data_IF_791817563021
#
_entry.id   IF_791817563021
#
_cell.length_a   1.000
_cell.length_b   1.000
_cell.length_c   1.000
_cell.angle_alpha   90.00
_cell.angle_beta   90.00
_cell.angle_gamma   90.00
#
_symmetry.space_group_name_H-M   'P 1'
#
loop_
_entity.id
_entity.type
_entity.pdbx_description
1 polymer ?
#
# COMPACT_ATOMS: atom_id res chain seq x y z
N UNK A 1 -13.50 -5.18 19.34
CA UNK A 1 -14.62 -4.20 18.99
C UNK A 1 -15.41 -5.03 20.22
N UNK A 2 -15.32 -5.47 21.18
CA UNK A 2 -15.88 -5.97 22.54
C UNK A 2 -16.80 -4.59 22.98
N UNK A 3 -16.40 -3.05 22.84
CA UNK A 3 -16.42 -1.97 23.65
C UNK A 3 -18.34 -1.94 23.26
N UNK A 4 -18.66 -2.13 21.71
CA UNK A 4 -19.44 -1.75 21.42
C UNK A 4 -20.81 -2.94 21.41
N UNK A 5 -20.39 -3.96 21.19
CA UNK A 5 -21.46 -5.48 21.84
C UNK A 5 -22.40 -5.53 20.05
N UNK A 6 -23.16 -5.35 20.59
CA UNK A 6 -24.25 -6.01 19.21
C UNK A 6 -25.17 -4.29 18.67
N UNK A 7 -24.04 -3.64 19.47
CA UNK A 7 -24.51 -2.03 18.71
C UNK A 7 -23.65 -2.62 16.92
N UNK A 8 -22.85 -2.67 17.01
CA UNK A 8 -22.00 -2.68 15.84
C UNK A 8 -22.39 -3.71 14.32
N UNK A 9 -22.37 -3.49 13.30
CA UNK A 9 -21.89 -4.40 12.16
C UNK A 9 -21.09 -3.74 11.26
N UNK A 10 -20.60 -5.43 10.46
CA UNK A 10 -20.11 -5.15 9.22
C UNK A 10 -20.82 -5.15 7.76
N UNK A 11 -20.91 -4.18 7.42
CA UNK A 11 -21.43 -4.23 6.07
C UNK A 11 -20.79 -4.78 5.02
N UNK A 12 -21.82 -6.07 4.52
CA UNK A 12 -21.75 -7.09 3.26
C UNK A 12 -23.08 -6.84 2.60
N UNK A 13 -22.18 -7.61 1.57
CA UNK A 13 -23.36 -7.53 0.56
C UNK A 13 -24.33 -6.47 0.29
N UNK A 14 -23.62 -5.59 0.47
CA UNK A 14 -23.75 -4.09 0.26
C UNK A 14 -25.41 -3.54 0.52
N UNK A 15 -25.43 -3.74 1.45
CA UNK A 15 -26.29 -3.60 2.13
C UNK A 15 -26.03 -3.03 3.73
N UNK A 16 -26.58 -1.74 3.77
CA UNK A 16 -26.53 -0.86 5.44
C UNK A 16 -27.99 -1.37 6.17
N UNK A 17 -27.91 -2.28 7.10
CA UNK A 17 -28.69 -2.43 8.55
C UNK A 17 -29.30 -1.48 9.26
N UNK A 18 -30.17 -0.50 9.31
CA UNK A 18 -30.51 0.36 10.06
C UNK A 18 -30.92 0.17 11.32
N UNK A 19 -30.69 -0.90 11.90
CA UNK A 19 -30.81 -1.96 13.00
C UNK A 19 -29.68 -1.38 14.01
N UNK A 20 -28.61 -1.07 13.14
CA UNK A 20 -27.25 -1.36 14.21
C UNK A 20 -26.85 0.25 14.26
N UNK A 21 -25.99 0.84 15.11
CA UNK A 21 -25.85 2.14 15.17
C UNK A 21 -24.19 2.74 14.99
N UNK A 22 -23.44 1.28 14.57
CA UNK A 22 -21.95 1.27 14.02
C UNK A 22 -21.77 0.25 13.12
N UNK A 23 -21.37 1.49 11.75
CA UNK A 23 -21.43 0.60 10.33
C UNK A 23 -19.60 0.39 9.93
N UNK A 24 -19.24 -0.71 10.39
CA UNK A 24 -17.95 -0.79 9.77
C UNK A 24 -18.14 -1.69 8.46
N UNK A 25 -17.46 -0.46 7.16
CA UNK A 25 -17.47 -0.70 5.50
C UNK A 25 -16.16 -0.67 5.22
N UNK A 26 -15.88 -1.67 4.37
CA UNK A 26 -14.62 -1.28 3.05
C UNK A 26 -15.51 -0.17 2.12
N UNK A 27 -15.25 0.41 1.57
CA UNK A 27 -15.40 1.49 0.45
C UNK A 27 -16.25 0.78 -0.64
N UNK A 28 -15.58 -0.06 -1.16
CA UNK A 28 -15.78 -0.90 -2.12
C UNK A 28 -17.42 -1.80 -1.92
N UNK A 29 -17.37 -1.99 -0.55
CA UNK A 29 -18.78 -2.35 -0.44
C UNK A 29 -19.91 -1.70 -0.49
N UNK A 30 -19.68 -0.20 -0.59
CA UNK A 30 -20.94 0.20 -0.52
C UNK A 30 -21.02 0.70 -1.82
N UNK A 31 -19.57 0.89 -2.79
CA UNK A 31 -19.57 1.28 -3.88
C UNK A 31 -19.87 0.39 -5.31
N UNK A 32 -20.30 0.85 -7.04
CA UNK A 32 -20.04 0.01 -7.60
C UNK A 32 -20.22 1.01 -8.80
N UNK A 33 -20.49 0.18 -10.35
CA UNK A 33 -20.34 0.92 -11.39
C UNK A 33 -21.85 1.05 -11.65
N UNK A 34 -22.67 0.30 -11.15
CA UNK A 34 -23.96 0.46 -11.31
C UNK A 34 -24.57 1.23 -10.79
N UNK A 35 -25.66 2.29 -10.75
CA UNK A 35 -26.33 2.78 -9.70
C UNK A 35 -27.00 2.15 -8.79
N UNK A 36 -27.97 0.79 -9.21
CA UNK A 36 -28.12 0.42 -8.35
C UNK A 36 -27.26 -0.70 -7.39
N UNK A 37 -25.88 -0.41 -7.73
CA UNK A 37 -25.25 -1.15 -6.97
C UNK A 37 -24.15 -0.02 -5.76
N UNK A 38 -24.47 0.56 -5.19
CA UNK A 38 -24.53 2.24 -4.61
C UNK A 38 -25.44 1.96 -3.05
N UNK A 39 -25.07 1.21 -2.63
CA UNK A 39 -25.56 0.84 -1.13
C UNK A 39 -25.90 1.89 -0.46
N UNK A 40 -24.83 2.72 -0.26
CA UNK A 40 -25.09 3.96 0.56
C UNK A 40 -25.92 4.94 0.06
N UNK A 41 -26.74 4.91 -0.82
CA UNK A 41 -27.86 5.54 -1.65
C UNK A 41 -29.65 4.56 -0.74
N UNK A 42 -29.77 3.62 -0.41
CA UNK A 42 -30.60 2.94 -0.09
C UNK A 42 -30.70 3.78 1.64
N UNK A 43 -29.87 4.58 2.35
CA UNK A 43 -30.20 4.84 3.55
C UNK A 43 -30.24 6.65 3.24
N UNK A 44 -31.05 7.19 4.15
CA UNK A 44 -31.09 8.91 3.74
C UNK A 44 -29.96 8.90 3.86
N UNK A 45 -29.21 10.65 3.27
CA UNK A 45 -28.47 11.54 3.46
C UNK A 45 -27.69 12.13 4.57
N UNK A 46 -29.02 12.12 5.75
CA UNK A 46 -28.57 12.33 7.25
C UNK A 46 -28.93 10.98 7.83
N UNK A 47 -28.41 10.03 7.49
CA UNK A 47 -28.26 8.91 8.20
C UNK A 47 -27.86 8.38 9.35
N UNK A 48 -25.86 9.50 8.87
CA UNK A 48 -25.13 8.99 9.49
C UNK A 48 -24.55 10.58 10.16
N UNK A 49 -24.52 10.50 11.36
CA UNK A 49 -24.36 11.66 12.54
C UNK A 49 -22.20 11.67 12.12
N UNK A 50 -21.76 10.68 12.12
CA UNK A 50 -20.09 10.64 12.36
C UNK A 50 -19.89 9.88 11.28
N UNK A 51 -18.62 10.32 10.20
CA UNK A 51 -17.58 9.22 9.11
C UNK A 51 -16.39 9.53 9.64
N UNK A 52 -16.08 8.06 9.98
CA UNK A 52 -14.52 8.05 10.30
C UNK A 52 -13.80 7.42 9.11
N UNK A 53 -12.61 7.63 8.38
CA UNK A 53 -12.15 7.55 7.50
C UNK A 53 -10.36 6.89 7.40
N UNK A 54 -10.42 5.98 7.74
CA UNK A 54 -8.99 5.53 7.79
C UNK A 54 -8.52 5.31 6.27
N UNK A 55 -7.49 5.40 5.98
CA UNK A 55 -6.06 5.44 5.49
C UNK A 55 -6.73 6.41 4.44
N UNK A 56 -7.32 7.37 4.73
CA UNK A 56 -7.96 8.69 3.87
C UNK A 56 -7.22 8.84 2.76
N UNK A 57 -5.79 8.98 3.22
CA UNK A 57 -4.99 9.39 1.67
C UNK A 57 -4.62 8.30 0.09
N UNK A 58 -5.85 7.24 0.61
CA UNK A 58 -5.84 6.39 -0.66
C UNK A 58 -7.08 6.58 -1.46
N UNK A 59 -7.04 7.00 -2.50
CA UNK A 59 -7.99 7.80 -3.50
C UNK A 59 -8.50 9.10 -3.31
N UNK A 60 -7.98 9.69 -2.22
CA UNK A 60 -8.96 10.98 -2.21
C UNK A 60 -8.19 12.53 -3.21
N UNK A 61 -7.40 11.85 -4.04
CA UNK A 61 -6.99 12.84 -5.48
C UNK A 61 -7.87 12.85 -6.27
N UNK A 62 -8.62 11.53 -7.10
CA UNK A 62 -9.65 11.93 -8.57
C UNK A 62 -11.03 12.27 -7.47
N UNK A 63 -11.79 13.66 -8.01
CA UNK A 63 -12.99 14.01 -8.08
C UNK A 63 -13.71 12.66 -8.47
N UNK A 64 -13.38 11.79 -9.36
CA UNK A 64 -14.11 10.28 -10.09
C UNK A 64 -14.18 9.21 -8.51
N UNK A 65 -13.66 9.67 -7.46
CA UNK A 65 -13.36 8.42 -6.55
C UNK A 65 -14.40 7.88 -6.07
N UNK A 66 -14.74 6.65 -6.12
CA UNK A 66 -16.09 6.36 -5.51
C UNK A 66 -16.56 6.59 -3.85
N UNK A 67 -15.32 6.80 -3.54
CA UNK A 67 -15.43 6.95 -1.89
C UNK A 67 -15.83 8.88 -1.20
N UNK A 68 -15.72 9.08 -2.18
CA UNK A 68 -15.88 10.77 -2.09
C UNK A 68 -17.18 10.88 -2.49
N UNK A 69 -17.87 10.37 -3.61
CA UNK A 69 -19.43 10.33 -3.41
C UNK A 69 -19.83 9.85 -2.28
N UNK A 70 -19.73 8.98 -1.86
CA UNK A 70 -20.39 8.90 -0.49
C UNK A 70 -20.33 10.06 0.70
N UNK A 71 -19.00 10.40 0.63
CA UNK A 71 -18.71 11.55 1.58
C UNK A 71 -19.29 12.80 1.52
N UNK A 72 -19.56 12.90 0.34
CA UNK A 72 -19.97 14.04 -0.82
C UNK A 72 -21.79 13.40 -0.07
N UNK A 73 -22.20 12.31 -0.46
CA UNK A 73 -23.68 12.28 -0.29
C UNK A 73 -24.70 12.30 1.29
N UNK A 74 -23.16 11.81 2.34
CA UNK A 74 -23.83 12.15 3.99
C UNK A 74 -22.77 13.50 4.16
N UNK A 75 -23.16 14.43 3.55
CA UNK A 75 -22.47 16.01 3.83
C UNK A 75 -22.92 16.29 5.54
N UNK A 76 -24.26 16.23 5.64
CA UNK A 76 -24.57 16.20 6.58
C UNK A 76 -23.70 15.96 7.91
N UNK A 77 -22.92 14.83 7.80
CA UNK A 77 -22.30 13.95 9.29
C UNK A 77 -21.04 14.75 9.20
N UNK A 78 -20.44 14.92 10.51
CA UNK A 78 -19.14 15.13 10.83
C UNK A 78 -18.39 13.94 10.09
N UNK A 79 -17.79 14.43 9.80
CA UNK A 79 -16.32 13.60 8.94
C UNK A 79 -14.88 13.51 9.35
N UNK A 80 -14.60 12.77 9.63
CA UNK A 80 -12.89 13.29 10.21
C UNK A 80 -12.27 11.40 9.41
N UNK A 81 -10.76 12.31 8.74
CA UNK A 81 -9.92 11.12 7.70
C UNK A 81 -8.48 10.87 8.71
N UNK A 82 -8.16 9.69 9.08
CA UNK A 82 -7.31 9.49 9.44
C UNK A 82 -5.85 8.86 8.42
N UNK A 83 -4.95 9.00 8.48
CA UNK A 83 -3.25 8.71 8.03
C UNK A 83 -2.24 8.79 8.32
N UNK A 84 -1.74 8.08 8.26
CA UNK A 84 0.03 8.02 8.43
C UNK A 84 0.59 8.57 7.34
N UNK A 85 0.46 8.48 6.39
CA UNK A 85 0.90 9.37 5.34
C UNK A 85 0.19 10.33 4.50
N UNK A 86 -0.14 11.61 4.81
CA UNK A 86 -0.73 12.63 4.29
C UNK A 86 0.21 12.62 2.98
N UNK A 87 -0.83 12.79 1.45
CA UNK A 87 -0.32 13.43 0.41
C UNK A 87 -0.84 14.87 0.63
N UNK A 88 0.42 15.87 -0.08
CA UNK A 88 0.31 17.22 -0.24
C UNK A 88 1.10 17.23 -1.99
N UNK A 89 0.36 17.05 -3.06
CA UNK A 89 1.04 16.90 -4.44
C UNK A 89 0.03 17.89 -5.03
N UNK A 90 0.84 18.41 -6.03
CA UNK A 90 -0.42 19.18 -6.79
C UNK A 90 -1.52 18.69 -7.21
N UNK A 91 -1.79 17.56 -7.42
CA UNK A 91 -2.87 16.99 -7.86
C UNK A 91 -4.05 16.60 -6.52
N UNK A 92 -3.26 16.05 -5.45
CA UNK A 92 -3.83 15.56 -4.27
C UNK A 92 -3.44 16.26 -3.19
N UNK A 93 -4.60 16.82 -2.54
CA UNK A 93 -4.59 17.24 -1.13
C UNK A 93 -5.48 16.69 -0.03
N UNK A 94 -5.16 16.44 1.11
CA UNK A 94 -5.87 15.36 1.50
C UNK A 94 -6.65 16.79 3.01
N UNK A 95 -5.85 17.92 2.65
CA UNK A 95 -6.28 19.57 3.49
C UNK A 95 -7.07 19.84 2.29
N UNK A 96 -7.40 19.55 1.07
CA UNK A 96 -8.51 20.50 0.30
C UNK A 96 -9.97 19.70 0.75
N UNK A 97 -10.21 18.89 1.49
CA UNK A 97 -11.19 18.08 1.90
C UNK A 97 -11.35 18.40 3.40
N UNK A 98 -10.46 17.39 4.07
CA UNK A 98 -10.62 17.22 5.63
C UNK A 98 -10.56 18.32 5.72
N UNK A 99 -9.58 19.59 5.70
CA UNK A 99 -8.98 20.73 6.05
C UNK A 99 -8.03 20.59 7.10
N UNK A 100 -6.60 21.47 7.67
CA UNK A 100 -6.14 21.44 8.54
C UNK A 100 -5.84 20.17 9.43
N UNK A 101 -4.65 19.52 9.79
CA UNK A 101 -5.01 18.77 10.93
C UNK A 101 -5.10 18.84 12.09
N UNK A 102 -6.28 18.28 12.73
CA UNK A 102 -7.01 18.57 13.87
C UNK A 102 -6.13 17.85 15.49
N UNK A 103 -5.23 17.13 14.68
CA UNK A 103 -4.02 16.60 15.93
C UNK A 103 -3.00 15.57 14.49
N UNK A 104 -1.61 15.82 14.74
CA UNK A 104 -0.46 15.31 14.52
C UNK A 104 0.26 14.12 15.80
N UNK A 105 0.52 12.94 15.41
CA UNK A 105 0.86 12.42 16.34
C UNK A 105 2.41 11.83 15.19
N UNK A 106 3.31 12.34 15.63
CA UNK A 106 4.36 11.92 14.73
C UNK A 106 5.31 10.58 15.18
N UNK A 107 5.69 10.04 14.07
CA UNK A 107 6.70 9.21 14.00
C UNK A 107 7.67 8.93 15.43
N UNK A 108 8.01 10.37 15.41
CA UNK A 108 8.90 10.26 16.69
C UNK A 108 8.76 10.04 18.14
N UNK A 109 7.31 11.14 18.22
CA UNK A 109 6.76 10.95 19.58
C UNK A 109 6.31 9.81 19.98
N UNK A 110 5.93 8.83 18.58
CA UNK A 110 5.53 7.65 18.94
C UNK A 110 6.65 6.68 19.01
N UNK A 111 8.15 6.60 19.14
CA UNK A 111 9.10 6.16 19.13
C UNK A 111 9.35 6.68 20.81
N UNK A 112 9.40 8.13 20.85
CA UNK A 112 9.80 8.24 22.44
C UNK A 112 9.16 7.91 23.31
N UNK A 113 7.45 7.97 22.95
CA UNK A 113 6.78 7.33 23.89
C UNK A 113 6.60 5.75 24.42
N UNK A 114 6.91 5.37 23.60
CA UNK A 114 7.75 3.63 23.33
C UNK A 114 6.70 2.69 22.56
N UNK A 115 5.49 2.88 21.63
CA UNK A 115 4.73 2.77 20.85
C UNK A 115 5.21 2.34 20.05
N UNK A 116 6.35 2.89 19.18
CA UNK A 116 7.12 2.34 17.89
C UNK A 116 8.39 2.02 18.06
N UNK A 117 9.15 1.18 17.59
CA UNK A 117 10.35 0.46 17.75
C UNK A 117 11.13 1.81 16.88
N UNK A 118 12.24 2.17 17.68
CA UNK A 118 13.38 2.82 16.67
C UNK A 118 13.44 2.25 15.38
N UNK A 119 14.35 2.55 14.41
CA UNK A 119 14.48 1.90 12.94
C UNK A 119 15.84 2.58 13.24
N UNK A 120 17.09 1.65 12.36
CA UNK A 120 18.13 2.61 11.45
C UNK A 120 17.55 2.08 10.25
N UNK A 121 18.07 3.06 9.14
CA UNK A 121 17.73 2.97 7.69
C UNK A 121 18.99 2.73 7.19
N UNK A 122 19.04 1.39 6.55
CA UNK A 122 20.74 1.06 5.96
C UNK A 122 20.39 1.38 4.57
N UNK A 123 21.37 2.11 3.45
CA UNK A 123 20.94 2.48 2.30
C UNK A 123 21.86 1.62 1.47
N UNK A 124 21.45 1.17 0.41
CA UNK A 124 22.80 0.15 -0.16
C UNK A 124 22.36 -0.23 -1.60
N UNK A 125 23.51 1.02 -2.54
CA UNK A 125 23.49 1.54 -3.55
C UNK A 125 23.80 0.57 -4.91
N UNK A 126 23.26 -0.28 -5.67
CA UNK A 126 24.15 -0.95 -6.64
C UNK A 126 24.30 -0.65 -7.71
N UNK A 127 25.20 -0.93 -8.58
CA UNK A 127 25.79 -0.13 -9.51
C UNK A 127 25.08 0.19 -11.15
N UNK A 128 24.09 -0.96 -10.97
CA UNK A 128 23.20 -0.67 -11.90
C UNK A 128 22.13 -0.12 -11.82
N UNK A 129 21.88 0.29 -10.81
CA UNK A 129 20.76 1.39 -10.14
C UNK A 129 21.41 2.72 -10.01
N UNK A 130 22.26 3.24 -9.83
CA UNK A 130 23.16 4.49 -10.16
C UNK A 130 23.64 4.37 -11.80
N UNK A 131 24.72 3.74 -12.52
CA UNK A 131 24.71 3.48 -13.79
C UNK A 131 23.96 3.87 -14.99
N UNK A 132 22.62 2.73 -14.62
CA UNK A 132 21.76 2.36 -15.51
C UNK A 132 22.32 1.27 -15.96
N UNK A 133 21.65 1.12 -16.80
CA UNK A 133 21.12 -0.28 -17.66
C UNK A 133 20.77 -0.39 -19.12
N UNK A 134 21.81 -0.62 -20.55
CA UNK A 134 21.62 -1.13 -21.69
C UNK A 134 22.24 -2.04 -22.18
N UNK A 135 20.29 -2.66 -22.81
CA UNK A 135 21.18 -3.62 -23.87
C UNK A 135 22.41 -4.10 -24.70
N UNK A 136 22.62 -5.20 -24.74
CA UNK A 136 23.48 -5.14 -26.30
C UNK A 136 22.29 -5.33 -27.34
N UNK A 137 23.70 -4.92 -28.22
CA UNK A 137 22.17 -4.69 -29.76
C UNK A 137 21.87 -6.34 -29.97
N UNK A 138 20.53 -6.44 -30.21
CA UNK A 138 19.64 -7.13 -30.89
C UNK A 138 19.29 -8.32 -29.13
N UNK A 139 19.73 -7.74 -28.36
CA UNK A 139 18.91 -8.48 -26.73
C UNK A 139 17.72 -7.94 -27.05
N UNK A 140 16.80 -9.67 -26.51
CA UNK A 140 15.37 -9.68 -26.74
C UNK A 140 15.13 -10.09 -24.92
N UNK A 141 13.61 -9.26 -24.87
CA UNK A 141 12.89 -10.33 -23.20
C UNK A 141 12.73 -11.43 -23.48
N UNK A 142 12.13 -11.34 -22.09
CA UNK A 142 12.02 -12.99 -22.18
C UNK A 142 10.59 -13.85 -23.11
N UNK A 143 9.86 -12.68 -23.38
CA UNK A 143 9.02 -12.84 -24.59
C UNK A 143 9.44 -12.75 -26.07
N UNK A 144 10.61 -12.47 -26.10
CA UNK A 144 10.58 -12.90 -27.82
C UNK A 144 11.26 -10.80 -28.43
N UNK A 145 10.50 -10.34 -27.88
CA UNK A 145 10.58 -8.90 -27.76
C UNK A 145 12.37 -8.36 -27.74
N UNK A 146 12.42 -7.26 -29.19
CA UNK A 146 13.73 -6.42 -28.87
C UNK A 146 13.55 -5.66 -28.08
N UNK A 147 14.41 -5.83 -27.12
CA UNK A 147 14.53 -4.91 -26.30
C UNK A 147 14.95 -2.89 -26.98
N UNK A 148 14.69 -2.37 -26.62
CA UNK A 148 14.79 -0.95 -26.97
C UNK A 148 16.33 -0.59 -26.78
N UNK A 149 16.85 0.34 -27.58
CA UNK A 149 18.51 0.49 -27.31
C UNK A 149 18.50 1.72 -26.37
N UNK A 150 17.86 1.61 -25.28
CA UNK A 150 18.15 2.84 -24.77
C UNK A 150 18.68 2.82 -22.83
N UNK A 151 19.21 4.10 -22.04
CA UNK A 151 19.56 3.84 -21.13
C UNK A 151 18.33 3.17 -19.99
N UNK A 152 18.21 2.11 -19.43
CA UNK A 152 16.75 1.88 -18.66
C UNK A 152 17.24 2.46 -16.89
N UNK A 153 17.10 2.75 -16.30
CA UNK A 153 17.02 3.14 -14.57
C UNK A 153 16.02 2.63 -13.72
N UNK A 154 16.36 2.46 -12.60
CA UNK A 154 16.09 2.46 -11.81
C UNK A 154 14.10 2.20 -11.73
N UNK A 155 13.66 3.29 -12.29
CA UNK A 155 12.04 3.50 -12.45
C UNK A 155 11.63 2.48 -13.56
N UNK A 156 12.27 1.82 -14.27
CA UNK A 156 12.17 0.77 -15.53
C UNK A 156 12.09 -0.67 -14.71
N UNK A 157 13.31 -0.95 -13.90
CA UNK A 157 13.40 -1.96 -13.76
C UNK A 157 12.04 -2.71 -12.87
N UNK A 158 12.34 -3.98 -13.24
CA UNK A 158 11.05 -4.72 -12.75
C UNK A 158 9.42 -4.23 -13.06
N UNK A 159 9.84 -3.36 -14.10
CA UNK A 159 8.48 -2.66 -14.38
C UNK A 159 8.39 -3.06 -16.13
N UNK A 160 8.96 -2.38 -16.81
CA UNK A 160 9.15 -2.80 -17.99
C UNK A 160 10.12 -3.74 -18.24
N UNK A 161 11.40 -3.60 -17.46
CA UNK A 161 12.28 -4.58 -18.07
C UNK A 161 12.87 -5.45 -16.80
N UNK A 162 12.55 -6.63 -16.60
CA UNK A 162 13.33 -7.37 -15.69
C UNK A 162 14.66 -8.18 -16.11
N UNK A 163 15.40 -7.88 -15.18
CA UNK A 163 17.15 -8.08 -14.72
C UNK A 163 17.24 -9.19 -13.55
N UNK A 164 17.19 -10.47 -14.19
CA UNK A 164 17.09 -11.50 -13.26
C UNK A 164 18.39 -11.64 -12.43
N UNK A 165 20.22 -10.85 -13.19
CA UNK A 165 21.05 -10.43 -12.32
C UNK A 165 20.84 -9.30 -11.15
N UNK A 166 20.36 -8.27 -10.92
CA UNK A 166 19.61 -7.48 -10.43
C UNK A 166 18.98 -8.31 -8.81
N UNK A 167 18.05 -8.65 -9.47
CA UNK A 167 17.33 -9.66 -8.50
C UNK A 167 18.26 -10.56 -7.74
N UNK A 168 19.13 -11.15 -8.32
CA UNK A 168 20.17 -12.11 -7.41
C UNK A 168 21.11 -11.15 -6.92
N UNK A 169 20.99 -10.12 -7.45
CA UNK A 169 22.39 -9.09 -6.33
C UNK A 169 21.75 -8.56 -5.15
N UNK A 170 20.61 -8.10 -5.17
CA UNK A 170 19.24 -7.85 -4.60
C UNK A 170 19.33 -8.80 -3.15
N UNK A 171 19.09 -10.30 -3.55
CA UNK A 171 18.72 -11.37 -2.58
C UNK A 171 20.40 -12.04 -1.84
N UNK A 172 21.31 -11.45 -2.81
CA UNK A 172 22.56 -11.90 -2.06
C UNK A 172 23.18 -10.50 -0.83
N UNK A 173 22.69 -9.39 -1.31
CA UNK A 173 22.72 -8.62 -0.23
C UNK A 173 21.90 -8.85 0.93
N UNK A 174 20.84 -9.20 0.89
CA UNK A 174 20.08 -9.42 1.69
C UNK A 174 20.54 -10.25 2.64
N UNK A 175 20.72 -11.33 1.93
CA UNK A 175 21.56 -12.65 2.81
C UNK A 175 22.76 -12.31 3.37
N UNK A 176 23.56 -11.78 2.81
CA UNK A 176 24.54 -10.98 3.48
C UNK A 176 24.72 -10.41 4.15
N UNK A 177 23.01 -9.36 4.68
CA UNK A 177 23.23 -8.63 5.91
C UNK A 177 22.73 -9.74 7.03
N UNK A 178 21.88 -10.32 6.72
CA UNK A 178 21.43 -11.60 7.58
C UNK A 178 21.88 -12.30 8.19
N UNK A 179 23.16 -12.99 7.62
CA UNK A 179 24.67 -13.51 7.72
C UNK A 179 25.06 -13.18 8.79
N UNK A 180 25.51 -11.59 8.93
CA UNK A 180 26.29 -10.60 9.53
C UNK A 180 25.47 -10.35 11.14
N UNK A 181 24.29 -10.35 10.92
CA UNK A 181 23.30 -9.66 11.96
C UNK A 181 22.89 -10.77 13.02
N UNK A 182 21.75 -11.39 11.88
CA UNK A 182 21.01 -12.49 12.64
C UNK A 182 20.10 -13.42 11.03
N UNK A 183 20.66 -14.27 11.18
CA UNK A 183 20.29 -15.28 10.28
C UNK A 183 18.85 -15.55 10.06
N UNK A 184 18.09 -15.35 11.22
CA UNK A 184 16.34 -15.64 11.41
C UNK A 184 15.52 -14.21 11.87
N UNK A 185 16.40 -13.58 11.80
CA UNK A 185 15.46 -12.54 12.13
C UNK A 185 14.42 -12.17 10.88
N UNK A 186 13.19 -11.59 11.29
CA UNK A 186 12.17 -11.55 10.92
C UNK A 186 12.28 -10.84 10.15
N UNK A 187 12.03 -10.83 8.73
CA UNK A 187 12.01 -9.84 7.58
C UNK A 187 10.68 -9.87 7.04
N UNK A 188 10.45 -8.71 5.48
CA UNK A 188 9.54 -8.29 5.03
C UNK A 188 10.85 -7.71 3.91
N UNK A 189 10.79 -8.38 2.73
CA UNK A 189 10.65 -8.17 1.12
C UNK A 189 9.96 -7.23 0.40
N UNK A 190 9.55 -6.06 0.25
CA UNK A 190 8.28 -5.66 -0.34
C UNK A 190 9.21 -5.57 -1.67
N UNK A 191 8.19 -6.02 -2.78
CA UNK A 191 8.21 -6.18 -4.05
C UNK A 191 7.53 -5.25 -5.06
N UNK A 192 7.96 -5.24 -6.58
CA UNK A 192 6.96 -3.94 -7.11
C UNK A 192 5.41 -5.15 -7.89
N UNK A 193 5.51 -6.19 -7.63
CA UNK A 193 4.89 -7.12 -8.22
C UNK A 193 4.17 -8.36 -7.37
N UNK A 194 3.61 -9.24 -8.02
CA UNK A 194 3.61 -10.84 -7.79
C UNK A 194 4.85 -11.37 -8.28
N UNK A 195 5.16 -11.48 -9.76
CA UNK A 195 6.39 -11.94 -10.19
C UNK A 195 7.47 -11.45 -10.00
N UNK A 196 7.81 -10.07 -9.36
CA UNK A 196 8.89 -10.02 -8.71
C UNK A 196 9.13 -10.83 -7.03
N UNK A 197 7.80 -10.49 -6.57
CA UNK A 197 8.05 -11.23 -5.32
C UNK A 197 8.41 -12.82 -5.18
N UNK A 198 7.90 -13.53 -6.56
CA UNK A 198 8.69 -15.12 -6.71
C UNK A 198 9.68 -15.40 -6.87
N UNK A 199 10.11 -14.08 -7.98
CA UNK A 199 11.81 -14.61 -8.57
C UNK A 199 12.46 -14.13 -7.16
N UNK A 200 11.87 -13.16 -6.16
CA UNK A 200 13.23 -12.63 -4.66
C UNK A 200 12.86 -13.85 -4.37
N UNK A 201 11.62 -14.37 -4.20
CA UNK A 201 11.58 -15.57 -3.48
C UNK A 201 12.69 -16.79 -3.45
N UNK A 202 12.46 -17.04 -4.86
CA UNK A 202 13.41 -18.22 -5.26
C UNK A 202 14.80 -17.36 -5.04
N UNK A 203 15.62 -16.56 -5.17
CA UNK A 203 16.73 -16.07 -5.37
C UNK A 203 17.13 -16.22 -4.24
N UNK A 204 16.38 -15.55 -2.58
CA UNK A 204 16.68 -16.53 -1.71
C UNK A 204 17.02 -17.27 -1.35
N UNK A 205 15.66 -18.57 -1.29
CA UNK A 205 15.70 -19.75 -1.23
C UNK A 205 16.89 -20.53 -1.47
N UNK A 206 17.29 -20.55 -3.02
CA UNK A 206 18.59 -20.45 -3.49
C UNK A 206 19.86 -20.17 -2.59
N UNK A 207 20.29 -19.47 -2.35
CA UNK A 207 21.17 -18.65 -1.68
C UNK A 207 21.14 -18.96 0.02
N UNK A 208 19.95 -19.44 0.35
CA UNK A 208 20.04 -20.13 1.83
C UNK A 208 19.05 -22.04 2.40
N UNK A 209 19.31 -22.50 1.31
CA UNK A 209 19.54 -24.26 1.27
C UNK A 209 19.16 -24.64 2.47
N UNK A 210 20.05 -24.82 3.71
CA UNK A 210 20.27 -25.05 4.80
C UNK A 210 18.97 -24.51 5.43
N UNK A 211 18.54 -23.19 5.38
CA UNK A 211 17.35 -22.82 6.05
C UNK A 211 15.89 -23.35 6.22
N UNK A 212 15.77 -24.02 4.83
CA UNK A 212 14.70 -24.60 4.33
C UNK A 212 14.36 -25.78 4.21
N UNK A 213 15.33 -26.32 5.24
CA UNK A 213 15.18 -27.84 5.49
C UNK A 213 14.98 -28.10 7.09
N UNK A 214 14.06 -27.22 7.40
CA UNK A 214 13.44 -27.65 8.91
C UNK A 214 11.78 -27.32 8.82
N UNK A 215 11.02 -27.99 8.27
CA UNK A 215 9.86 -27.87 8.39
C UNK A 215 9.84 -29.78 8.41
#
# INVERSE_FOLDING_TARGET
FQPFGSAMTKVTGRTIDPAYEIHLALYQALTGPEEAQKAFQHVPPDFFDLIVVDECHRGSAAEDSAWREILEYFSSATQIGLTATPKETETVSNTDYFGDPVYTYSLKEGIEDGFLAPYKVVRVDIDVDLQGWRPTKGQMDKQGNLIEDRIYNQKDFDRTLVIDERTQLVAETITNYLKKTDPMAKTIVFCNDIDHADRMRRALVNLNPDQMAKD
#
